data_IF_343950036024
#
_entry.id   IF_343950036024
#
_cell.length_a   1.000
_cell.length_b   1.000
_cell.length_c   1.000
_cell.angle_alpha   90.00
_cell.angle_beta   90.00
_cell.angle_gamma   90.00
#
_symmetry.space_group_name_H-M   'P 1'
#
loop_
_entity.id
_entity.type
_entity.pdbx_description
1 polymer ?
#
# COMPACT_ATOMS: atom_id res chain seq x y z
N UNK A 1 13.68 -14.12 -2.76
CA UNK A 1 12.44 -14.57 -1.55
C UNK A 1 11.27 -14.83 -2.23
N UNK A 2 10.44 -15.26 -1.81
CA UNK A 2 9.10 -16.03 -2.27
C UNK A 2 8.45 -15.78 -1.57
N UNK A 3 6.70 -15.45 -1.96
CA UNK A 3 5.63 -15.34 -0.80
C UNK A 3 5.27 -15.76 0.42
N UNK A 4 5.87 -17.05 0.57
CA UNK A 4 5.84 -18.45 1.36
C UNK A 4 7.26 -18.27 2.40
N UNK A 5 8.06 -17.66 1.84
CA UNK A 5 9.32 -17.26 2.63
C UNK A 5 8.98 -15.88 3.51
N UNK A 6 8.26 -14.78 2.79
CA UNK A 6 8.33 -14.04 3.35
C UNK A 6 6.90 -13.64 4.60
N UNK A 7 5.83 -14.30 4.40
CA UNK A 7 4.93 -15.03 5.12
C UNK A 7 5.67 -15.73 6.26
N UNK A 8 6.58 -16.98 6.24
CA UNK A 8 7.34 -17.70 7.64
C UNK A 8 8.01 -16.19 8.43
N UNK A 9 8.50 -14.90 7.53
CA UNK A 9 9.54 -14.52 8.21
C UNK A 9 9.09 -13.63 8.83
N UNK A 10 7.50 -13.11 8.86
CA UNK A 10 6.93 -12.31 9.44
C UNK A 10 6.05 -13.13 10.84
N UNK A 11 6.57 -14.52 10.56
CA UNK A 11 5.67 -15.06 11.48
C UNK A 11 6.30 -15.47 12.81
N UNK A 12 7.77 -15.88 12.44
CA UNK A 12 9.05 -16.24 12.93
C UNK A 12 9.16 -14.86 13.90
N UNK A 13 8.81 -13.57 13.86
CA UNK A 13 8.88 -12.78 15.00
C UNK A 13 7.46 -11.74 15.10
N UNK A 14 6.02 -12.33 14.84
CA UNK A 14 4.94 -11.51 14.93
C UNK A 14 5.00 -10.80 16.10
N UNK A 15 5.26 -11.31 17.02
CA UNK A 15 4.77 -10.77 18.51
C UNK A 15 5.53 -9.38 18.68
N UNK A 16 6.66 -9.26 17.82
CA UNK A 16 8.00 -8.06 18.07
C UNK A 16 6.69 -6.98 16.61
N UNK A 17 6.62 -7.29 15.85
CA UNK A 17 6.31 -6.80 15.19
C UNK A 17 4.84 -6.12 15.28
N UNK A 18 4.39 -6.42 16.12
CA UNK A 18 3.32 -6.01 16.79
C UNK A 18 3.31 -5.08 18.19
N UNK A 19 4.41 -4.73 18.60
CA UNK A 19 4.75 -3.98 19.59
C UNK A 19 4.81 -2.41 18.87
N UNK A 20 4.99 -1.45 19.56
CA UNK A 20 4.64 -0.36 19.44
C UNK A 20 6.16 0.17 18.95
N UNK A 21 6.99 -0.87 19.53
CA UNK A 21 8.72 -0.22 19.00
C UNK A 21 8.83 -0.48 17.54
N UNK A 22 8.16 -1.35 16.28
CA UNK A 22 8.47 -1.74 15.46
C UNK A 22 7.61 -0.81 14.73
N UNK A 23 8.72 0.66 13.87
CA UNK A 23 7.31 1.52 13.34
C UNK A 23 7.72 1.20 11.93
N UNK A 24 6.56 2.49 11.34
CA UNK A 24 6.00 2.48 9.79
C UNK A 24 7.39 2.19 8.63
N UNK A 25 8.65 2.70 9.05
CA UNK A 25 9.92 2.59 8.04
C UNK A 25 10.07 1.15 8.28
N UNK A 26 10.65 0.55 9.03
CA UNK A 26 11.08 -0.61 9.44
C UNK A 26 10.03 -1.51 8.62
N UNK A 27 8.55 -1.45 8.75
CA UNK A 27 7.76 -2.73 8.21
C UNK A 27 7.93 -2.15 6.51
N UNK A 28 8.05 -1.00 5.94
CA UNK A 28 8.09 -0.46 4.67
C UNK A 28 9.18 -1.35 4.16
N UNK A 29 10.22 -1.61 4.40
CA UNK A 29 11.67 -1.75 4.32
C UNK A 29 11.57 -3.45 3.91
N UNK A 30 11.25 -4.07 5.51
CA UNK A 30 11.13 -5.07 5.71
C UNK A 30 10.08 -5.95 4.90
N UNK A 31 9.05 -5.81 4.95
CA UNK A 31 7.78 -6.02 4.43
C UNK A 31 6.80 -5.83 3.22
N UNK A 32 6.78 -4.36 3.09
CA UNK A 32 6.15 -3.59 1.81
C UNK A 32 6.85 -4.18 0.88
N UNK A 33 7.84 -3.36 0.47
CA UNK A 33 9.13 -3.07 -0.38
C UNK A 33 9.24 -4.57 -1.18
N UNK A 34 9.41 -5.76 0.14
CA UNK A 34 9.65 -6.82 -0.76
C UNK A 34 8.16 -7.59 -1.10
N UNK A 35 7.19 -7.37 -0.67
CA UNK A 35 5.76 -7.96 -0.87
C UNK A 35 5.34 -7.04 -2.50
N UNK A 36 5.69 -5.98 -2.80
CA UNK A 36 5.41 -5.05 -3.81
C UNK A 36 6.69 -5.83 -5.29
N UNK A 37 7.28 -5.96 -4.33
CA UNK A 37 8.57 -6.76 -5.82
C UNK A 37 8.32 -7.70 -5.91
N UNK A 38 7.83 -8.63 -5.22
CA UNK A 38 7.24 -10.23 -5.92
C UNK A 38 5.87 -9.61 -6.56
N UNK A 39 5.59 -8.57 -6.78
CA UNK A 39 4.49 -8.51 -7.67
C UNK A 39 4.73 -7.66 -8.90
N UNK A 40 6.05 -7.91 -9.32
CA UNK A 40 6.68 -6.98 -10.13
C UNK A 40 7.36 -5.77 -10.39
N UNK A 41 6.92 -4.95 -9.38
CA UNK A 41 7.08 -3.29 -8.95
C UNK A 41 8.79 -3.27 -8.75
N UNK A 42 9.15 -2.24 -9.33
CA UNK A 42 10.91 -2.17 -8.94
C UNK A 42 10.84 -0.62 -8.42
N UNK A 43 10.85 -1.35 -6.72
CA UNK A 43 10.60 -0.34 -5.62
C UNK A 43 11.48 0.77 -5.37
N UNK A 44 12.80 -0.27 -5.55
CA UNK A 44 14.29 0.96 -5.68
C UNK A 44 15.12 1.36 -6.84
N UNK A 45 14.07 1.25 -7.80
CA UNK A 45 14.78 2.04 -8.98
C UNK A 45 16.18 0.96 -9.87
N UNK A 46 15.74 -0.67 -8.95
CA UNK A 46 17.30 -0.66 -9.66
C UNK A 46 17.67 -1.04 -11.44
N UNK A 47 16.60 -0.27 -12.16
CA UNK A 47 16.36 -0.85 -13.56
C UNK A 47 17.23 0.82 -14.07
N UNK A 48 17.49 1.69 -12.58
CA UNK A 48 18.44 3.04 -12.98
C UNK A 48 17.34 4.14 -14.07
N UNK A 49 16.00 3.89 -14.01
CA UNK A 49 15.12 4.99 -15.06
C UNK A 49 15.37 6.29 -14.08
N UNK A 50 15.41 7.28 -15.09
CA UNK A 50 15.48 8.46 -14.55
C UNK A 50 13.73 8.85 -13.60
N UNK A 51 13.96 9.88 -13.10
CA UNK A 51 12.91 9.85 -12.29
C UNK A 51 11.52 9.92 -12.90
N UNK A 52 11.30 10.63 -13.89
CA UNK A 52 10.32 10.68 -14.41
C UNK A 52 9.39 9.57 -15.22
N UNK A 53 10.77 8.33 -15.01
CA UNK A 53 10.15 7.07 -15.89
C UNK A 53 10.24 5.94 -14.53
N UNK A 54 10.86 6.84 -13.42
CA UNK A 54 10.64 5.81 -12.29
C UNK A 54 9.41 4.82 -11.86
N UNK A 55 9.10 3.71 -11.79
CA UNK A 55 7.88 2.86 -11.50
C UNK A 55 7.02 3.21 -9.93
N UNK A 56 8.10 3.52 -8.97
CA UNK A 56 7.46 4.03 -7.35
C UNK A 56 7.83 5.04 -7.09
N UNK A 57 7.70 6.12 -6.48
CA UNK A 57 7.92 7.21 -6.40
C UNK A 57 7.25 7.30 -4.39
N UNK A 58 8.34 7.52 -4.29
CA UNK A 58 7.95 7.64 -2.42
C UNK A 58 7.97 9.07 -1.62
N UNK A 59 6.71 9.15 -0.81
CA UNK A 59 6.29 10.07 -0.64
C UNK A 59 5.92 11.34 -1.58
N UNK A 60 5.76 11.17 -2.44
CA UNK A 60 5.24 11.61 -3.61
C UNK A 60 4.08 13.04 -3.25
N UNK A 61 4.54 14.22 -3.35
CA UNK A 61 3.39 15.38 -2.79
C UNK A 61 2.47 15.61 -4.13
N UNK A 62 0.97 15.29 -3.88
CA UNK A 62 -0.24 15.64 -4.50
C UNK A 62 -0.94 17.35 -5.28
N UNK A 63 0.25 17.99 -4.27
CA UNK A 63 -0.12 19.22 -4.65
C UNK A 63 1.31 19.98 -4.70
N UNK A 64 1.44 20.91 -5.21
CA UNK A 64 2.66 21.74 -5.77
C UNK A 64 2.13 22.76 -4.68
N UNK A 65 2.99 23.39 -4.04
CA UNK A 65 2.24 24.68 -3.17
C UNK A 65 1.23 24.89 -2.49
N UNK A 66 0.19 23.87 -2.58
CA UNK A 66 -1.24 24.48 -1.52
C UNK A 66 -1.07 24.39 -0.08
N UNK A 67 -0.42 23.31 0.39
CA UNK A 67 -0.45 23.48 1.97
C UNK A 67 0.65 22.92 2.16
N UNK A 68 1.42 23.61 3.48
CA UNK A 68 2.45 22.49 4.11
C UNK A 68 1.87 21.89 4.97
N UNK A 69 0.98 21.32 5.46
CA UNK A 69 0.07 19.84 5.61
C UNK A 69 -0.49 18.92 4.75
N UNK A 70 -0.09 19.34 3.97
CA UNK A 70 -0.69 18.13 2.57
C UNK A 70 0.14 17.11 2.90
N UNK A 71 -0.83 16.28 3.03
CA UNK A 71 -0.13 15.13 3.09
C UNK A 71 0.03 14.33 2.03
N UNK A 72 1.29 13.14 1.82
CA UNK A 72 1.68 12.28 0.93
C UNK A 72 1.42 10.91 1.20
N UNK A 73 1.47 10.35 -0.19
CA UNK A 73 1.14 8.80 0.14
C UNK A 73 2.21 8.08 0.31
N UNK A 74 2.65 7.10 1.03
CA UNK A 74 3.71 6.58 1.40
C UNK A 74 4.53 6.21 -0.08
N UNK A 75 3.61 5.28 -1.01
CA UNK A 75 4.36 5.34 -1.92
C UNK A 75 2.72 5.06 -3.45
N UNK A 76 3.64 5.80 -4.65
CA UNK A 76 2.93 5.88 -5.89
C UNK A 76 3.18 4.89 -6.61
N UNK A 77 2.65 4.38 -7.60
CA UNK A 77 3.01 2.93 -8.36
C UNK A 77 2.46 3.58 -9.99
N UNK A 78 3.45 3.56 -10.94
CA UNK A 78 2.71 4.20 -12.34
C UNK A 78 3.41 3.25 -13.23
N UNK A 79 3.12 2.92 -14.12
CA UNK A 79 3.32 2.62 -15.57
C UNK A 79 3.64 3.91 -16.83
N UNK A 80 4.70 3.91 -17.05
CA UNK A 80 4.64 4.82 -17.93
C UNK A 80 4.36 6.30 -18.10
N UNK A 81 5.16 6.77 -16.70
CA UNK A 81 4.91 7.69 -15.85
C UNK A 81 3.72 8.12 -15.83
N UNK A 82 2.20 7.11 -15.60
CA UNK A 82 1.35 7.07 -15.66
C UNK A 82 0.79 6.80 -14.02
N UNK A 83 0.07 7.64 -13.30
CA UNK A 83 -0.08 7.10 -11.91
C UNK A 83 -1.53 5.55 -12.11
N UNK A 84 -1.55 4.77 -10.93
CA UNK A 84 -1.57 3.80 -11.18
C UNK A 84 -2.61 3.65 -9.62
N UNK A 85 -2.10 3.55 -8.87
CA UNK A 85 -2.41 3.32 -7.30
C UNK A 85 -1.55 3.76 -6.43
N UNK A 86 -1.86 4.24 -5.40
CA UNK A 86 -1.01 4.49 -4.22
C UNK A 86 -1.07 3.82 -2.92
N UNK A 87 -0.16 3.11 -2.15
CA UNK A 87 -0.09 2.61 -0.96
C UNK A 87 0.00 3.19 0.33
N UNK A 88 -0.83 3.25 0.94
CA UNK A 88 -0.51 4.05 2.52
C UNK A 88 -0.36 3.27 3.32
N UNK A 89 0.87 2.76 4.19
CA UNK A 89 0.96 1.87 5.31
C UNK A 89 1.10 2.38 6.34
N UNK A 90 1.07 1.41 7.13
CA UNK A 90 0.70 1.84 8.99
C UNK A 90 1.58 0.27 9.50
N UNK A 91 2.17 0.92 10.22
CA UNK A 91 3.07 -0.47 11.27
C UNK A 91 1.86 -1.17 11.65
N UNK A 92 2.36 -2.75 12.11
CA UNK A 92 1.18 -3.48 12.37
C UNK A 92 0.88 -3.39 13.46
N UNK A 93 1.00 -2.79 14.66
CA UNK A 93 0.55 -2.36 15.84
C UNK A 93 -0.93 -1.34 15.54
N UNK A 94 -1.06 -0.72 14.56
CA UNK A 94 -2.36 0.00 14.32
C UNK A 94 -3.00 -1.27 13.72
N UNK A 95 -4.08 -1.02 14.39
CA UNK A 95 -5.26 -1.96 13.65
C UNK A 95 -5.93 -1.77 12.77
N UNK A 96 -5.35 -1.52 11.43
CA UNK A 96 -6.36 -0.68 10.59
C UNK A 96 -7.21 -1.75 9.92
N UNK A 97 -7.89 -2.97 10.00
CA UNK A 97 -9.12 -3.52 10.05
C UNK A 97 -10.12 -3.40 10.65
N UNK A 98 -9.77 -2.13 11.73
CA UNK A 98 -10.67 -2.16 13.00
C UNK A 98 -11.42 -0.67 13.01
N UNK A 99 -9.77 0.13 12.99
CA UNK A 99 -9.99 1.76 12.90
C UNK A 99 -10.24 2.16 11.32
N UNK A 100 -10.72 3.35 11.46
CA UNK A 100 -11.72 4.11 10.34
C UNK A 100 -10.39 5.14 9.35
N UNK A 101 -9.77 5.84 10.43
CA UNK A 101 -9.07 6.84 9.53
C UNK A 101 -8.10 6.81 8.67
N UNK A 102 -7.51 5.52 8.63
CA UNK A 102 -6.65 5.48 7.50
C UNK A 102 -7.08 4.61 6.71
N UNK A 103 -7.89 4.03 6.50
CA UNK A 103 -9.04 3.36 5.48
C UNK A 103 -9.52 5.07 4.09
N UNK A 104 -9.82 5.71 5.14
CA UNK A 104 -10.43 7.03 4.93
C UNK A 104 -9.30 8.31 4.22
N UNK A 105 -8.39 8.04 4.69
CA UNK A 105 -6.73 9.12 3.83
C UNK A 105 -6.28 7.98 2.79
N UNK A 106 -6.34 6.65 2.75
CA UNK A 106 -6.03 6.03 1.58
C UNK A 106 -6.98 6.51 0.42
N UNK A 107 -8.06 6.45 0.85
CA UNK A 107 -9.14 6.69 -0.37
C UNK A 107 -9.24 7.86 -0.66
N UNK A 108 -8.72 8.95 -0.10
CA UNK A 108 -8.52 10.79 0.02
C UNK A 108 -8.01 10.80 -1.35
N UNK A 109 -6.55 10.18 -1.08
CA UNK A 109 -5.54 10.11 -1.90
C UNK A 109 -5.38 10.07 -3.65
N UNK A 110 -6.10 9.02 -3.73
CA UNK A 110 -6.50 8.09 -4.76
C UNK A 110 -8.10 8.79 -5.45
N UNK A 111 -9.12 9.46 -4.68
CA UNK A 111 -10.11 10.16 -4.67
C UNK A 111 -9.71 11.56 -5.68
N UNK A 112 -8.69 12.44 -4.88
CA UNK A 112 -7.75 13.47 -5.52
C UNK A 112 -7.13 12.89 -6.57
N UNK A 113 -6.72 12.34 -7.03
CA UNK A 113 -6.01 11.89 -7.89
C UNK A 113 -6.44 11.27 -9.04
N UNK A 114 -7.70 11.02 -8.96
CA UNK A 114 -8.58 10.49 -10.20
C UNK A 114 -8.08 8.87 -10.28
N UNK A 115 -7.67 8.28 -9.53
CA UNK A 115 -7.64 6.97 -9.39
C UNK A 115 -8.22 6.38 -9.11
N UNK A 116 -8.21 4.69 -9.50
CA UNK A 116 -9.68 3.62 -9.96
C UNK A 116 -9.15 2.78 -8.23
N UNK A 117 -8.12 3.27 -7.66
CA UNK A 117 -7.87 1.98 -6.54
C UNK A 117 -7.02 2.89 -5.32
N UNK A 118 -7.07 2.49 -4.55
CA UNK A 118 -5.73 2.45 -3.02
C UNK A 118 -5.68 1.43 -2.18
N UNK A 119 -4.40 1.26 -2.44
CA UNK A 119 -4.22 -0.12 -1.20
C UNK A 119 -3.80 0.58 0.37
N UNK A 120 -4.00 0.40 1.25
CA UNK A 120 -4.17 0.64 2.92
C UNK A 120 -3.42 -1.36 3.06
N UNK A 121 -1.82 -0.93 3.83
CA UNK A 121 -1.28 -1.92 4.06
C UNK A 121 -0.47 -1.58 5.78
N UNK A 122 -0.76 -3.00 6.60
CA UNK A 122 0.34 -2.97 7.74
C UNK A 122 1.18 -4.19 7.55
N UNK A 123 1.10 -5.33 6.63
CA UNK A 123 1.64 -6.29 5.85
C UNK A 123 0.71 -7.44 6.82
N UNK A 124 0.10 -7.30 8.16
CA UNK A 124 -0.89 -8.32 8.93
C UNK A 124 -2.28 -7.85 7.75
N UNK A 125 -2.61 -6.77 7.25
CA UNK A 125 -3.64 -7.02 6.91
C UNK A 125 -3.42 -6.25 5.42
N UNK A 126 -4.02 -6.41 3.97
CA UNK A 126 -3.87 -5.85 2.98
C UNK A 126 -5.08 -5.85 2.11
N UNK A 127 -5.79 -4.39 2.39
CA UNK A 127 -6.97 -3.76 1.66
C UNK A 127 -7.08 -2.91 0.35
N UNK A 128 -7.91 -2.97 0.04
CA UNK A 128 -7.89 -2.72 -1.69
C UNK A 128 -8.75 -1.72 -1.21
N UNK A 129 -8.90 -0.84 -2.16
CA UNK A 129 -10.33 0.33 -1.86
C UNK A 129 -10.71 0.91 -3.27
N UNK A 130 -11.75 1.02 -3.58
CA UNK A 130 -12.37 2.05 -4.89
C UNK A 130 -12.22 3.24 -4.44
N UNK A 131 -11.47 4.11 -5.46
CA UNK A 131 -11.34 5.22 -5.25
C UNK A 131 -11.94 6.01 -6.27
N UNK A 132 -13.06 5.78 -6.69
CA UNK A 132 -14.02 6.77 -7.45
C UNK A 132 -15.29 7.20 -6.67
N UNK A 133 -15.28 6.17 -5.69
CA UNK A 133 -16.43 6.89 -4.72
C UNK A 133 -15.98 8.28 -3.37
N UNK A 134 -16.75 8.92 -3.19
CA UNK A 134 -15.79 10.14 -2.73
C UNK A 134 -16.20 9.68 -1.03
N UNK A 135 -15.07 9.85 -0.67
CA UNK A 135 -14.99 9.87 0.63
C UNK A 135 -15.85 10.86 1.53
N UNK A 136 -16.82 10.49 2.54
CA UNK A 136 -17.34 11.40 3.78
C UNK A 136 -17.04 11.09 5.05
N UNK A 137 -16.86 12.08 5.72
CA UNK A 137 -16.05 12.25 7.11
C UNK A 137 -16.56 11.33 8.01
N UNK A 138 -17.76 10.28 7.98
CA UNK A 138 -18.06 9.51 8.81
C UNK A 138 -17.58 7.62 8.16
N UNK A 139 -17.53 7.87 7.24
CA UNK A 139 -16.77 6.24 6.59
C UNK A 139 -16.30 5.75 7.16
N UNK A 140 -16.60 4.06 7.52
CA UNK A 140 -15.71 3.36 8.32
C UNK A 140 -15.03 2.33 7.13
N UNK A 141 -14.12 1.78 7.85
CA UNK A 141 -13.15 0.97 7.05
C UNK A 141 -13.65 -0.36 6.04
N UNK A 142 -15.09 -0.24 5.95
CA UNK A 142 -15.66 -0.93 4.88
C UNK A 142 -15.91 -0.46 3.69
N UNK A 143 -16.34 1.24 3.89
CA UNK A 143 -16.72 1.59 2.83
C UNK A 143 -15.62 1.78 1.63
N UNK A 144 -16.27 1.21 0.28
CA UNK A 144 -15.74 1.22 -0.68
C UNK A 144 -14.37 0.09 -0.39
N UNK A 145 -14.25 -0.85 -0.04
CA UNK A 145 -13.42 -1.77 0.17
C UNK A 145 -14.14 -3.37 -1.05
N UNK A 146 -12.71 -3.29 -1.74
CA UNK A 146 -12.98 -4.66 -2.91
C UNK A 146 -12.67 -5.52 -2.05
N UNK A 147 -11.61 -5.70 -1.21
CA UNK A 147 -10.85 -6.53 -0.64
C UNK A 147 -9.89 -6.42 0.37
N UNK A 148 -10.27 -7.50 0.77
CA UNK A 148 -8.95 -7.24 2.24
C UNK A 148 -8.61 -9.18 2.08
N UNK A 149 -7.78 -9.19 2.94
CA UNK A 149 -6.33 -10.16 2.70
C UNK A 149 -5.77 -10.29 4.22
N UNK A 150 -5.52 -11.15 5.25
CA UNK A 150 -5.07 -11.23 6.26
C UNK A 150 -3.67 -12.18 5.62
N UNK A 151 -2.24 -12.00 6.14
CA UNK A 151 -1.12 -12.04 5.87
C UNK A 151 -1.65 -13.31 5.23
N UNK A 152 -1.80 -14.64 6.07
CA UNK A 152 -1.96 -15.53 6.19
C UNK A 152 -2.33 -16.25 4.89
N UNK A 153 -3.05 -15.62 4.42
CA UNK A 153 -3.92 -15.70 2.94
C UNK A 153 -3.32 -15.40 2.15
N UNK A 154 -2.04 -14.86 2.08
CA UNK A 154 -0.88 -14.19 0.57
C UNK A 154 -1.05 -15.15 -0.04
N UNK A 155 -0.64 -16.15 0.62
CA UNK A 155 0.01 -17.39 -0.38
C UNK A 155 -1.25 -17.97 -1.50
N UNK A 156 -1.85 -18.48 -0.97
CA UNK A 156 -3.36 -19.07 -1.81
C UNK A 156 -3.64 -17.64 -2.54
N UNK A 157 -3.91 -16.68 -2.29
CA UNK A 157 -4.46 -15.30 -2.99
C UNK A 157 -3.41 -15.21 -3.51
N UNK A 158 -2.32 -15.17 -3.45
CA UNK A 158 -1.32 -14.64 -4.69
C UNK A 158 -1.65 -14.20 -6.18
N UNK A 159 -2.53 -15.03 -6.66
CA UNK A 159 -2.21 -14.75 -8.19
C UNK A 159 -3.72 -13.59 -8.23
N UNK A 160 -4.38 -13.70 -7.40
CA UNK A 160 -5.34 -12.86 -7.10
C UNK A 160 -5.05 -11.38 -7.02
N UNK A 161 -4.20 -11.05 -5.90
CA UNK A 161 -3.80 -9.91 -5.70
C UNK A 161 -2.78 -9.42 -6.95
N UNK A 162 -2.06 -10.52 -7.39
CA UNK A 162 -1.00 -9.96 -8.59
C UNK A 162 -2.14 -9.61 -9.60
N UNK A 163 -3.57 -9.94 -10.20
CA UNK A 163 -4.23 -9.54 -10.81
C UNK A 163 -4.54 -8.10 -10.66
N UNK A 164 -4.46 -7.80 -9.52
CA UNK A 164 -5.32 -6.82 -8.81
C UNK A 164 -4.16 -5.90 -8.69
N UNK A 165 -3.22 -5.79 -8.49
CA UNK A 165 -1.86 -5.00 -7.92
C UNK A 165 -0.47 -5.36 -8.53
N UNK A 166 -0.46 -6.58 -9.49
CA UNK A 166 0.74 -6.64 -9.71
C UNK A 166 0.77 -5.64 -11.45
N UNK A 167 2.84 -5.61 -11.22
CA UNK A 167 3.21 -4.69 -12.44
C UNK A 167 2.61 -5.08 -13.78
N UNK A 168 2.04 -6.21 -14.39
CA UNK A 168 1.75 -6.51 -15.52
C UNK A 168 0.45 -6.65 -15.75
N UNK A 169 -0.81 -5.90 -14.39
CA UNK A 169 -1.93 -6.11 -14.58
C UNK A 169 -2.73 -4.72 -14.43
N UNK A 170 -1.90 -3.88 -14.07
CA UNK A 170 -2.69 -2.65 -13.80
C UNK A 170 -2.71 -1.96 -14.92
#
# INVERSE_FOLDING_TARGET
MDIKKLIEKYKAERTYYLTDRYNETLLRNDFLDPLFELLGWDIKNRAGKPTNEREVILEEPLKAGADENTKKPDYTFRLFAERKFFLEAKKPHVNIHEVDAPARQARRYGYTANLKISVLSNFEYLMIYDTSVKVEENDNNQKALIKKYHYTEYEESFEEIKRLLGKESV
#
